data_IF_834375740850
#
_entry.id   IF_834375740850
#
_cell.length_a   1.000
_cell.length_b   1.000
_cell.length_c   1.000
_cell.angle_alpha   90.00
_cell.angle_beta   90.00
_cell.angle_gamma   90.00
#
_symmetry.space_group_name_H-M   'P 1'
#
loop_
_entity.id
_entity.type
_entity.pdbx_description
1 polymer ?
#
# COMPACT_ATOMS: atom_id res chain seq x y z
N UNK A 1 -16.61 0.09 6.15
CA UNK A 1 -17.10 -0.45 6.50
C UNK A 1 -17.95 -0.53 8.12
N UNK A 2 -16.07 -1.66 8.71
CA UNK A 2 -16.37 -1.17 10.21
C UNK A 2 -15.67 -0.03 10.63
N UNK A 3 -15.53 0.98 9.94
CA UNK A 3 -14.90 2.06 10.56
C UNK A 3 -16.42 3.15 10.39
N UNK A 4 -16.69 2.88 9.85
CA UNK A 4 -18.61 3.24 9.67
C UNK A 4 -19.28 2.93 10.24
N UNK A 5 -19.22 1.93 11.32
CA UNK A 5 -20.17 1.24 11.71
C UNK A 5 -21.32 0.44 11.07
N UNK A 6 -20.87 0.31 9.42
CA UNK A 6 -21.58 -0.17 8.70
C UNK A 6 -22.33 -1.53 8.61
N UNK A 7 -22.92 -1.44 7.54
CA UNK A 7 -23.50 -3.40 7.89
C UNK A 7 -23.43 -3.63 6.14
N UNK A 8 -23.41 -4.80 5.79
CA UNK A 8 -23.69 -5.18 4.47
C UNK A 8 -24.42 -6.59 4.18
N UNK A 9 -25.38 -6.83 4.24
CA UNK A 9 -25.99 -7.88 3.34
C UNK A 9 -25.73 -9.04 2.23
N UNK A 10 -25.54 -9.81 2.76
CA UNK A 10 -24.85 -11.13 2.15
C UNK A 10 -25.87 -12.38 2.41
N UNK A 11 -26.29 -12.82 0.81
CA UNK A 11 -27.20 -13.94 1.05
C UNK A 11 -28.74 -13.51 1.39
N UNK A 12 -28.89 -12.42 1.80
CA UNK A 12 -30.43 -11.85 2.69
C UNK A 12 -30.00 -11.86 4.17
N UNK A 13 -28.49 -12.14 4.44
CA UNK A 13 -28.03 -12.03 6.17
C UNK A 13 -27.31 -10.73 6.61
N UNK A 14 -27.78 -10.01 7.17
CA UNK A 14 -27.04 -8.29 7.33
C UNK A 14 -25.91 -9.00 8.53
N UNK A 15 -24.72 -8.14 7.60
CA UNK A 15 -23.25 -8.56 8.42
C UNK A 15 -23.00 -7.20 8.89
N UNK A 16 -22.60 -7.02 10.60
CA UNK A 16 -21.47 -5.48 10.82
C UNK A 16 -20.44 -5.68 9.85
N UNK A 17 -19.64 -4.56 9.85
CA UNK A 17 -18.71 -4.15 9.69
C UNK A 17 -17.61 -4.89 9.81
N UNK A 18 -17.26 -4.43 11.17
CA UNK A 18 -15.99 -4.87 12.49
C UNK A 18 -16.29 -6.35 11.92
N UNK A 19 -17.19 -6.89 11.83
CA UNK A 19 -17.58 -8.76 12.34
C UNK A 19 -17.23 -9.25 10.62
N UNK A 20 -17.14 -8.73 9.41
CA UNK A 20 -16.64 -9.03 8.55
C UNK A 20 -14.85 -9.05 8.22
N UNK A 21 -14.58 -7.58 9.24
CA UNK A 21 -13.15 -7.31 8.95
C UNK A 21 -12.31 -8.41 9.93
N UNK A 22 -13.24 -8.92 11.25
CA UNK A 22 -12.94 -9.87 11.73
C UNK A 22 -12.64 -11.53 11.18
N UNK A 23 -13.72 -11.63 10.09
CA UNK A 23 -13.21 -13.10 9.70
C UNK A 23 -12.49 -12.69 7.97
N UNK A 24 -13.06 -11.88 8.18
CA UNK A 24 -11.40 -11.55 6.77
C UNK A 24 -9.65 -11.64 7.15
N UNK A 25 -9.79 -11.41 8.24
CA UNK A 25 -8.22 -11.42 9.37
C UNK A 25 -7.95 -12.83 9.11
N UNK A 26 -9.31 -13.60 9.50
CA UNK A 26 -8.83 -14.52 10.36
C UNK A 26 -8.61 -15.53 8.81
N UNK A 27 -9.54 -15.35 7.93
CA UNK A 27 -8.94 -16.29 6.87
C UNK A 27 -7.69 -15.57 5.93
N UNK A 28 -7.50 -14.79 5.85
CA UNK A 28 -6.24 -14.57 5.52
C UNK A 28 -4.82 -14.78 5.97
N UNK A 29 -4.87 -14.69 7.54
CA UNK A 29 -4.09 -15.05 8.43
C UNK A 29 -4.08 -16.44 8.32
N UNK A 30 -5.16 -17.74 8.01
CA UNK A 30 -4.91 -18.85 7.92
C UNK A 30 -4.02 -19.81 6.78
N UNK A 31 -4.02 -18.56 5.98
CA UNK A 31 -2.70 -19.02 4.74
C UNK A 31 -1.55 -19.30 5.29
N UNK A 32 -0.66 -18.23 5.33
CA UNK A 32 0.60 -18.19 6.08
C UNK A 32 0.79 -19.37 7.54
N UNK A 33 -0.10 -19.22 8.60
CA UNK A 33 0.27 -20.43 9.21
C UNK A 33 0.03 -22.06 8.67
N UNK A 34 -1.02 -22.33 8.17
CA UNK A 34 -0.87 -23.02 7.13
C UNK A 34 0.30 -23.72 6.22
N UNK A 35 1.00 -22.79 5.90
CA UNK A 35 1.94 -23.03 5.12
C UNK A 35 3.58 -22.86 5.57
N UNK A 36 3.39 -22.09 6.83
CA UNK A 36 4.74 -22.06 7.89
C UNK A 36 4.40 -23.27 8.92
N UNK A 37 3.40 -23.94 9.08
CA UNK A 37 3.56 -24.83 10.49
C UNK A 37 3.39 -24.40 11.25
N UNK A 38 3.45 -23.23 11.58
CA UNK A 38 3.60 -22.26 13.14
C UNK A 38 1.49 -21.99 13.12
N UNK A 39 1.59 -22.21 14.34
CA UNK A 39 -0.14 -21.67 14.68
C UNK A 39 -0.17 -20.31 15.31
N UNK A 40 1.02 -20.14 15.81
CA UNK A 40 1.47 -18.59 16.20
C UNK A 40 1.76 -17.65 15.39
N UNK A 41 1.64 -16.33 15.24
CA UNK A 41 2.22 -15.21 14.92
C UNK A 41 3.64 -14.59 15.35
N UNK A 42 4.30 -14.81 15.44
CA UNK A 42 5.36 -13.83 16.34
C UNK A 42 5.22 -11.97 16.02
N UNK A 43 5.13 -12.41 14.81
CA UNK A 43 4.84 -10.50 14.42
C UNK A 43 3.97 -10.27 13.12
N UNK A 44 2.89 -9.51 13.12
CA UNK A 44 2.16 -9.31 12.31
C UNK A 44 1.93 -7.28 12.04
N UNK A 45 2.69 -7.50 10.67
CA UNK A 45 2.87 -5.89 9.79
C UNK A 45 1.34 -5.79 9.16
N UNK A 46 0.48 -4.67 9.70
CA UNK A 46 -0.54 -4.65 8.65
C UNK A 46 -0.05 -3.12 7.91
N UNK A 47 0.08 -3.22 6.27
CA UNK A 47 0.20 -1.93 5.64
C UNK A 47 -1.96 -0.95 5.74
N UNK A 48 -1.21 -0.06 5.40
CA UNK A 48 -2.89 0.53 5.27
C UNK A 48 -2.27 1.51 4.30
N UNK A 49 -3.33 2.61 3.35
CA UNK A 49 -3.30 3.83 2.66
C UNK A 49 -2.39 4.83 3.32
N UNK A 50 -3.59 5.34 4.36
CA UNK A 50 -3.68 6.29 5.65
C UNK A 50 -3.96 5.70 6.88
N UNK A 51 -2.80 6.11 8.21
CA UNK A 51 -3.15 5.91 9.49
C UNK A 51 -4.29 6.48 9.73
N UNK A 52 -5.31 6.20 10.44
CA UNK A 52 -6.86 6.92 10.53
C UNK A 52 -6.98 6.15 12.04
N UNK A 53 -6.99 6.80 13.05
CA UNK A 53 -7.08 5.90 14.65
C UNK A 53 -8.49 4.74 14.98
N UNK A 54 -9.47 5.06 13.89
CA UNK A 54 -10.52 4.54 13.72
C UNK A 54 -9.92 3.45 13.15
N UNK A 55 -9.62 3.15 12.37
CA UNK A 55 -8.85 1.87 11.92
C UNK A 55 -7.75 1.20 12.55
N UNK A 56 -7.33 2.03 13.16
CA UNK A 56 -6.13 1.37 13.92
C UNK A 56 -6.94 0.67 14.60
N UNK A 57 -7.32 1.24 15.57
CA UNK A 57 -8.14 0.83 16.91
C UNK A 57 -9.43 -0.76 16.27
N UNK A 58 -10.24 -0.49 14.95
CA UNK A 58 -10.34 -1.99 14.69
C UNK A 58 -10.02 -3.15 14.28
N UNK A 59 -8.89 -3.04 13.78
CA UNK A 59 -7.49 -3.58 13.62
C UNK A 59 -6.90 -4.25 14.62
N UNK A 60 -7.12 -3.16 15.84
CA UNK A 60 -6.43 -3.94 17.07
C UNK A 60 -7.28 -4.61 17.67
N UNK A 61 -8.70 -4.29 18.04
CA UNK A 61 -9.74 -4.85 18.22
C UNK A 61 -10.09 -6.22 17.46
N UNK A 62 -9.63 -6.62 16.37
CA UNK A 62 -9.37 -7.74 15.89
C UNK A 62 -8.98 -9.00 15.85
N UNK A 63 -7.28 -8.00 16.19
CA UNK A 63 -6.17 -8.64 17.04
C UNK A 63 -6.43 -9.58 17.88
N UNK A 64 -7.17 -8.90 18.48
CA UNK A 64 -7.72 -9.36 20.03
C UNK A 64 -8.48 -10.50 19.96
N UNK A 65 -9.81 -10.67 19.09
CA UNK A 65 -10.39 -11.60 18.76
C UNK A 65 -10.27 -12.71 17.60
N UNK A 66 -8.34 -12.61 17.43
CA UNK A 66 -7.67 -13.60 16.87
C UNK A 66 -6.75 -14.09 18.09
N UNK A 67 -6.31 -13.86 18.77
CA UNK A 67 -5.78 -14.06 19.73
C UNK A 67 -4.10 -13.78 20.13
N UNK A 68 -4.20 -12.81 19.14
CA UNK A 68 -2.67 -12.19 18.63
C UNK A 68 -2.35 -10.99 19.40
N UNK A 69 -1.27 -11.05 20.43
CA UNK A 69 -0.71 -10.33 21.63
C UNK A 69 -0.40 -9.28 20.74
N UNK A 70 -0.92 -7.70 21.51
CA UNK A 70 -1.38 -6.18 20.63
C UNK A 70 0.32 -5.99 20.40
N UNK A 71 1.24 -5.91 21.54
CA UNK A 71 2.56 -5.72 21.51
C UNK A 71 3.51 -6.22 19.93
N UNK A 72 2.59 -7.64 19.18
CA UNK A 72 3.25 -8.53 18.20
C UNK A 72 2.62 -7.85 17.17
N UNK A 73 1.65 -6.88 17.15
CA UNK A 73 0.70 -6.25 15.86
C UNK A 73 1.18 -4.76 15.50
N UNK A 74 1.66 -4.26 14.40
CA UNK A 74 2.29 -3.23 14.09
C UNK A 74 1.43 -3.15 12.72
N UNK A 75 0.84 -1.55 13.05
CA UNK A 75 -0.12 -1.15 11.19
C UNK A 75 0.82 0.07 11.18
N UNK A 76 1.39 0.03 9.99
CA UNK A 76 1.93 1.40 9.37
C UNK A 76 1.80 1.60 7.84
N UNK A 77 1.63 3.16 7.03
CA UNK A 77 1.11 3.51 6.23
C UNK A 77 2.32 2.85 5.01
N UNK A 78 1.33 3.12 4.27
CA UNK A 78 2.12 2.45 2.76
C UNK A 78 3.42 3.86 2.63
N UNK A 79 3.20 5.07 3.02
CA UNK A 79 4.51 5.69 2.40
C UNK A 79 5.45 4.89 3.39
N UNK A 80 5.40 4.52 5.08
CA UNK A 80 6.09 4.08 5.68
C UNK A 80 6.73 2.69 5.44
N UNK A 81 5.61 2.14 4.77
CA UNK A 81 6.31 0.44 4.16
C UNK A 81 7.31 0.57 2.80
N UNK A 82 6.94 1.70 2.09
CA UNK A 82 7.83 2.32 1.16
C UNK A 82 9.28 2.57 1.64
N UNK A 83 9.17 3.23 2.68
CA UNK A 83 10.70 3.75 3.07
C UNK A 83 11.70 2.08 3.47
N UNK A 84 10.48 1.07 4.26
CA UNK A 84 11.63 0.28 4.62
C UNK A 84 11.54 -0.59 4.36
N UNK A 85 11.19 -0.80 2.54
CA UNK A 85 11.32 -1.41 1.36
C UNK A 85 12.46 -0.99 0.85
N UNK A 86 12.53 0.83 0.85
CA UNK A 86 13.40 1.12 -0.13
C UNK A 86 14.86 0.86 0.78
N UNK A 87 15.31 1.24 2.25
CA UNK A 87 16.52 0.94 2.94
C UNK A 87 17.01 -0.54 3.00
N UNK A 88 15.90 -1.46 2.84
CA UNK A 88 16.51 -2.85 2.48
C UNK A 88 17.32 -3.32 1.32
N UNK A 89 17.52 -1.91 0.35
CA UNK A 89 17.79 -2.18 -1.08
C UNK A 89 19.52 -1.91 -0.99
N UNK A 90 20.12 -1.92 -1.87
CA UNK A 90 21.13 -1.24 -2.17
C UNK A 90 21.47 0.31 -2.28
N UNK A 91 22.68 0.80 -1.85
CA UNK A 91 22.44 2.00 -1.51
C UNK A 91 22.49 3.09 -2.53
N UNK A 92 22.74 2.23 -3.88
CA UNK A 92 22.61 2.93 -5.19
C UNK A 92 20.92 3.44 -5.47
N UNK A 93 20.50 1.98 -5.04
CA UNK A 93 18.88 2.46 -5.13
C UNK A 93 17.78 3.76 -4.91
N UNK A 94 19.24 3.92 -3.62
CA UNK A 94 18.37 4.99 -2.70
C UNK A 94 19.47 6.55 -2.63
N UNK A 95 20.40 6.06 -3.74
CA UNK A 95 21.05 7.40 -3.53
C UNK A 95 20.98 8.58 -3.76
N UNK A 96 20.03 9.16 -4.77
CA UNK A 96 18.87 9.93 -4.63
C UNK A 96 17.34 10.14 -4.01
N UNK A 97 16.78 10.72 -4.77
CA UNK A 97 14.96 10.43 -4.63
C UNK A 97 14.94 9.14 -5.36
N UNK A 98 13.53 8.57 -4.63
CA UNK A 98 12.99 7.45 -5.33
C UNK A 98 11.61 7.31 -5.45
N UNK A 99 11.01 7.45 -6.29
CA UNK A 99 9.49 7.22 -6.87
C UNK A 99 8.98 5.94 -6.72
N UNK A 100 7.70 5.99 -6.17
CA UNK A 100 6.91 4.62 -6.26
C UNK A 100 5.59 5.02 -6.61
N UNK A 101 5.26 4.35 -7.52
CA UNK A 101 3.68 4.54 -8.61
C UNK A 101 3.04 3.43 -8.13
N UNK A 102 1.80 3.42 -6.99
CA UNK A 102 0.90 2.30 -6.58
C UNK A 102 -0.04 2.18 -7.22
N UNK A 103 -0.37 1.35 -8.25
CA UNK A 103 -1.79 1.04 -8.98
C UNK A 103 -2.84 -0.27 -8.19
N UNK A 104 -3.99 0.33 -7.48
CA UNK A 104 -5.00 -0.26 -6.98
C UNK A 104 -5.97 0.07 -7.04
N UNK A 105 -6.96 -0.96 -6.57
CA UNK A 105 -8.54 -0.36 -6.64
C UNK A 105 -8.94 0.98 -5.65
N UNK A 106 -7.77 1.59 -4.94
CA UNK A 106 -8.12 2.65 -4.55
C UNK A 106 -7.82 3.61 -6.01
N UNK A 107 -7.13 3.44 -7.14
CA UNK A 107 -6.56 4.12 -7.88
C UNK A 107 -4.87 4.27 -7.87
N UNK A 108 -4.56 5.17 -8.76
CA UNK A 108 -3.08 5.45 -9.08
C UNK A 108 -2.58 6.44 -8.09
N UNK A 109 -1.49 6.05 -7.00
CA UNK A 109 -1.19 6.95 -6.19
C UNK A 109 0.43 6.95 -6.49
N UNK A 110 1.07 8.25 -5.92
CA UNK A 110 2.81 8.53 -6.21
C UNK A 110 3.50 8.85 -4.61
N UNK A 111 4.30 8.03 -4.76
CA UNK A 111 4.89 8.41 -3.45
C UNK A 111 6.57 8.80 -3.89
N UNK A 112 6.66 9.97 -3.02
CA UNK A 112 8.43 10.19 -3.06
C UNK A 112 9.66 10.12 -1.52
N UNK A 113 10.49 8.92 -2.01
CA UNK A 113 11.34 9.38 -0.93
C UNK A 113 12.41 10.17 -1.06
N UNK A 114 12.72 10.87 -0.41
CA UNK A 114 13.98 11.70 0.20
C UNK A 114 14.33 11.56 1.46
N UNK A 115 16.21 11.09 1.15
CA UNK A 115 17.03 11.14 1.98
C UNK A 115 17.91 12.32 2.30
N UNK A 116 17.82 12.90 3.21
CA UNK A 116 18.46 14.02 3.59
C UNK A 116 19.98 13.67 4.42
N UNK A 117 20.94 14.39 3.47
CA UNK A 117 22.14 14.17 3.92
C UNK A 117 22.61 15.33 4.68
N UNK A 118 23.64 15.72 5.37
CA UNK A 118 23.96 16.51 6.11
C UNK A 118 23.69 16.91 7.38
N UNK A 119 22.64 15.93 7.63
CA UNK A 119 22.61 16.41 9.76
C UNK A 119 23.14 15.29 10.23
N UNK A 120 23.48 15.35 11.86
CA UNK A 120 23.76 14.45 12.49
C UNK A 120 23.02 12.85 12.41
N UNK A 121 22.10 13.08 12.13
CA UNK A 121 21.33 12.04 11.60
C UNK A 121 21.01 11.55 9.94
N UNK A 122 20.85 10.68 9.60
CA UNK A 122 20.05 10.76 8.29
C UNK A 122 18.58 11.03 8.23
N UNK A 123 17.99 11.46 7.53
CA UNK A 123 16.70 11.76 7.67
C UNK A 123 16.26 11.36 6.43
N UNK A 124 15.44 10.32 6.78
CA UNK A 124 14.54 9.34 5.58
C UNK A 124 13.04 10.34 5.93
N UNK A 125 12.45 10.73 4.84
CA UNK A 125 10.90 11.51 4.96
C UNK A 125 10.31 10.22 3.22
N UNK A 126 9.20 9.75 3.25
CA UNK A 126 8.30 9.41 2.74
C UNK A 126 7.10 10.40 2.47
N UNK A 127 6.96 10.91 1.27
CA UNK A 127 5.19 11.52 1.32
C UNK A 127 4.45 10.95 0.20
N UNK A 128 3.34 11.16 0.33
CA UNK A 128 2.30 11.11 -0.86
C UNK A 128 2.00 12.35 -1.37
N UNK A 129 2.55 12.44 -3.07
CA UNK A 129 2.06 13.40 -3.58
C UNK A 129 0.51 13.30 -4.55
N UNK A 130 -0.04 14.39 -4.29
CA UNK A 130 -1.33 14.22 -4.99
C UNK A 130 -1.38 14.17 -6.56
N UNK A 131 -1.11 13.58 -7.41
CA UNK A 131 -0.94 13.20 -8.93
C UNK A 131 -2.53 14.27 -9.27
N UNK A 132 -2.19 15.35 -10.52
CA UNK A 132 -3.05 15.92 -11.05
C UNK A 132 -4.10 15.07 -11.64
N UNK A 133 -3.96 14.15 -12.35
CA UNK A 133 -4.69 12.95 -13.08
C UNK A 133 -4.77 12.05 -12.60
N UNK A 134 -5.22 11.27 -12.25
CA UNK A 134 -5.52 9.73 -11.37
C UNK A 134 -6.53 8.91 -12.32
N UNK A 135 -6.08 7.27 -12.20
CA UNK A 135 -7.44 6.22 -12.73
C UNK A 135 -7.33 5.04 -11.84
N UNK A 136 -8.79 4.97 -11.88
CA UNK A 136 -8.71 3.31 -11.67
C UNK A 136 -8.62 2.43 -12.34
N UNK A 137 -8.44 0.92 -11.75
CA UNK A 137 -8.03 -0.23 -11.82
C UNK A 137 -8.88 -0.48 -13.37
N UNK A 138 -10.44 -0.61 -13.35
CA UNK A 138 -11.31 -0.80 -14.16
C UNK A 138 -11.39 0.16 -15.63
N UNK A 139 -10.24 1.22 -15.50
CA UNK A 139 -10.11 1.66 -16.71
C UNK A 139 -8.83 0.33 -17.85
N UNK A 140 -8.57 -0.30 -16.75
CA UNK A 140 -7.69 -1.15 -17.82
C UNK A 140 -8.41 -2.19 -18.47
N UNK A 141 -9.67 -2.56 -18.04
CA UNK A 141 -10.45 -3.53 -18.71
C UNK A 141 -10.95 -3.16 -20.37
N UNK A 142 -10.13 -2.33 -20.72
CA UNK A 142 -10.93 -2.08 -22.06
C UNK A 142 -9.57 -1.12 -22.64
N UNK A 143 -9.45 -1.19 -23.90
CA UNK A 143 -8.10 -0.40 -25.16
C UNK A 143 -8.27 1.04 -25.04
N UNK A 144 -8.98 1.39 -24.83
CA UNK A 144 -9.25 2.78 -24.73
C UNK A 144 -9.05 3.22 -23.32
N UNK A 145 -8.97 2.75 -22.77
CA UNK A 145 -8.95 2.80 -20.78
C UNK A 145 -7.45 2.66 -20.96
N UNK A 146 -6.49 1.61 -21.37
CA UNK A 146 -5.25 1.61 -21.52
C UNK A 146 -4.54 2.82 -21.79
N UNK A 147 -4.74 2.95 -23.21
CA UNK A 147 -4.55 4.03 -23.83
C UNK A 147 -4.74 5.73 -23.15
N UNK A 148 -5.62 5.82 -22.09
CA UNK A 148 -5.83 6.74 -21.31
C UNK A 148 -5.00 6.69 -20.36
N UNK A 149 -4.59 5.49 -19.67
CA UNK A 149 -4.09 5.56 -18.44
C UNK A 149 -2.45 5.42 -18.54
N UNK A 150 -2.12 5.36 -19.85
CA UNK A 150 -0.74 5.07 -20.37
C UNK A 150 -0.47 6.72 -20.50
N UNK A 151 -1.25 7.65 -21.40
CA UNK A 151 -1.32 8.77 -21.16
C UNK A 151 -0.78 9.93 -20.05
N UNK A 152 -1.66 9.36 -19.28
CA UNK A 152 -1.95 9.78 -17.49
C UNK A 152 -0.57 9.58 -16.83
N UNK A 153 0.18 8.53 -17.05
CA UNK A 153 1.15 8.08 -16.77
C UNK A 153 2.94 8.95 -17.14
N UNK A 154 2.44 8.71 -18.68
CA UNK A 154 3.52 9.46 -19.30
C UNK A 154 3.55 10.72 -19.01
N UNK A 155 2.82 11.76 -19.18
CA UNK A 155 2.37 12.85 -18.61
C UNK A 155 2.79 13.33 -17.21
N UNK A 156 2.72 12.25 -16.36
CA UNK A 156 2.96 11.87 -14.99
C UNK A 156 4.41 12.13 -14.33
N UNK A 157 5.18 11.17 -15.21
CA UNK A 157 6.77 10.81 -15.51
C UNK A 157 7.03 11.77 -15.95
N UNK A 158 6.65 12.70 -17.30
CA UNK A 158 7.87 13.80 -18.12
C UNK A 158 7.69 14.41 -16.79
N UNK A 159 6.58 15.07 -16.37
CA UNK A 159 6.59 16.62 -15.33
C UNK A 159 7.23 16.12 -14.47
N UNK A 160 7.13 14.89 -13.31
CA UNK A 160 8.63 14.57 -12.19
C UNK A 160 10.39 14.56 -12.39
N UNK A 161 10.69 13.78 -13.91
CA UNK A 161 11.31 13.80 -13.93
C UNK A 161 12.31 15.38 -14.56
N UNK A 162 11.14 16.15 -15.28
CA UNK A 162 12.00 17.38 -15.19
C UNK A 162 12.64 18.27 -13.74
N UNK A 163 12.37 17.85 -13.04
CA UNK A 163 12.26 18.89 -11.77
C UNK A 163 13.33 17.94 -10.66
N UNK A 164 13.66 17.09 -10.98
CA UNK A 164 13.85 15.72 -9.99
C UNK A 164 15.16 15.06 -10.75
N UNK A 165 15.93 14.53 -9.35
CA UNK A 165 17.21 13.26 -10.20
C UNK A 165 16.51 12.32 -9.17
N UNK A 166 16.30 10.74 -9.97
CA UNK A 166 15.65 9.78 -9.27
C UNK A 166 16.66 8.92 -9.70
N UNK A 167 17.15 8.06 -8.40
CA UNK A 167 18.32 6.48 -8.38
C UNK A 167 17.21 5.84 -8.71
N UNK A 168 16.04 5.30 -8.65
CA UNK A 168 14.82 4.67 -9.00
C UNK A 168 13.51 5.40 -9.02
N UNK A 169 12.80 4.37 -9.78
CA UNK A 169 11.69 4.59 -9.75
C UNK A 169 11.26 2.97 -9.86
N UNK A 170 9.88 2.61 -9.06
CA UNK A 170 9.48 1.39 -8.30
C UNK A 170 7.88 1.54 -8.78
N UNK A 171 7.50 0.31 -9.24
CA UNK A 171 6.28 0.13 -9.81
C UNK A 171 5.30 -0.77 -8.82
N UNK A 172 4.26 -0.31 -8.30
CA UNK A 172 4.00 -1.58 -7.55
C UNK A 172 2.19 -1.70 -7.34
N UNK A 173 1.76 -2.62 -6.90
CA UNK A 173 -0.14 -3.04 -6.95
C UNK A 173 -0.24 -3.33 -8.11
N UNK A 174 -1.61 -4.15 -7.95
CA UNK A 174 -1.96 -5.14 -8.99
C UNK A 174 -2.14 -4.39 -10.14
N UNK A 175 -2.13 -3.68 -10.58
CA UNK A 175 -2.99 -2.54 -11.36
C UNK A 175 -1.63 -2.79 -12.77
N UNK A 176 -0.14 -2.58 -12.26
CA UNK A 176 1.28 -2.59 -12.73
C UNK A 176 1.45 -4.30 -12.74
N UNK A 177 0.92 -5.12 -12.00
CA UNK A 177 1.47 -6.68 -12.21
C UNK A 177 0.62 -7.09 -13.26
N UNK A 178 -0.72 -6.72 -13.37
CA UNK A 178 -1.40 -7.20 -15.05
C UNK A 178 -1.16 -6.81 -16.27
N UNK A 179 -0.23 -5.61 -16.42
CA UNK A 179 0.47 -4.71 -17.58
C UNK A 179 1.55 -4.98 -17.84
N UNK A 180 2.27 -4.99 -19.32
CA UNK A 180 3.34 -5.08 -19.36
C UNK A 180 4.73 -3.66 -19.17
N UNK A 181 3.93 -2.42 -18.80
CA UNK A 181 4.46 -1.12 -18.30
C UNK A 181 5.47 -1.36 -17.69
N UNK A 182 5.92 -2.42 -16.82
CA UNK A 182 7.48 -2.50 -15.98
C UNK A 182 8.63 -3.26 -16.90
N UNK A 183 7.98 -3.24 -18.43
CA UNK A 183 9.03 -4.06 -19.63
C UNK A 183 9.48 -2.84 -20.48
N UNK A 184 8.65 -1.95 -20.21
CA UNK A 184 9.39 -0.76 -21.15
C UNK A 184 9.91 0.30 -20.39
#
# INVERSE_FOLDING_TARGET
>A
LAMKDGTATIDGVRYEGLYLLKMFLKQVLAIPRQASGKEEIENLVITVPKLEVKLVDCLMYCADFLEIDRSRVHVISHAESFVYYVMSQKREVWSNQVGMFELSENGLHYYELRVQRGLRQMQVVADQEELEESFHLNVLDSDAGIQMADRILSSCAERLLQKRLFSAIILTGRGFAQTDWAAD
#
